data_IF_234176539024
#
_entry.id   IF_234176539024
#
_cell.length_a   1.000
_cell.length_b   1.000
_cell.length_c   1.000
_cell.angle_alpha   90.00
_cell.angle_beta   90.00
_cell.angle_gamma   90.00
#
_symmetry.space_group_name_H-M   'P 1'
#
loop_
_entity.id
_entity.type
_entity.pdbx_description
1 polymer ?
#
# COMPACT_ATOMS: atom_id res chain seq x y z
N UNK A 1 -4.87 1.07 -9.20
CA UNK A 1 -4.71 0.97 -10.48
C UNK A 1 -3.99 -0.23 -10.78
N UNK A 2 -3.24 -0.75 -10.54
CA UNK A 2 -2.26 -1.79 -11.11
C UNK A 2 -3.60 -2.79 -11.52
N UNK A 3 -4.61 -3.15 -10.40
CA UNK A 3 -5.94 -4.13 -10.62
C UNK A 3 -6.41 -3.86 -12.02
N UNK A 4 -6.85 -2.66 -11.99
CA UNK A 4 -7.41 -2.06 -13.30
C UNK A 4 -6.58 -1.41 -14.72
N UNK A 5 -5.05 -2.28 -14.88
CA UNK A 5 -4.85 -1.50 -15.30
C UNK A 5 -4.70 -0.45 -15.57
N UNK A 6 -4.49 0.90 -14.91
CA UNK A 6 -4.98 2.04 -15.43
C UNK A 6 -3.40 2.35 -15.25
N UNK A 7 -2.63 3.14 -16.74
CA UNK A 7 -1.29 3.84 -16.42
C UNK A 7 -1.66 4.68 -15.37
N UNK A 8 0.00 5.14 -14.81
CA UNK A 8 -0.08 6.04 -13.91
C UNK A 8 0.14 7.45 -14.61
N UNK A 9 0.41 7.67 -15.31
CA UNK A 9 0.55 9.03 -16.48
C UNK A 9 -1.13 9.41 -17.17
N UNK A 10 -1.59 8.45 -16.96
CA UNK A 10 -3.28 9.10 -17.31
C UNK A 10 -3.88 10.47 -17.54
N UNK A 11 -3.64 10.52 -15.82
CA UNK A 11 -5.03 12.01 -15.57
C UNK A 11 -3.87 12.83 -15.18
N UNK A 12 -2.54 12.76 -15.42
CA UNK A 12 -2.18 13.95 -15.26
C UNK A 12 -0.95 14.22 -16.79
N UNK A 13 -0.27 15.53 -16.78
CA UNK A 13 0.68 16.25 -17.98
C UNK A 13 2.04 16.38 -17.67
N UNK A 14 2.70 16.17 -18.36
CA UNK A 14 4.13 15.72 -18.78
C UNK A 14 5.04 17.05 -19.39
N UNK A 15 5.92 17.73 -19.25
CA UNK A 15 6.39 18.75 -19.73
C UNK A 15 6.37 19.30 -21.12
N UNK A 16 6.79 16.94 -21.59
CA UNK A 16 7.53 17.38 -23.12
C UNK A 16 6.39 17.51 -24.01
N UNK A 17 4.95 17.18 -23.38
CA UNK A 17 3.44 17.33 -24.57
C UNK A 17 3.51 18.83 -24.98
N UNK A 18 4.47 19.84 -25.07
CA UNK A 18 4.60 21.49 -25.47
C UNK A 18 5.52 21.11 -26.09
N UNK A 19 6.86 20.04 -26.58
CA UNK A 19 7.63 20.32 -27.42
C UNK A 19 7.65 20.12 -28.36
N UNK A 20 8.02 20.76 -29.45
CA UNK A 20 7.54 21.03 -31.07
C UNK A 20 7.83 19.72 -32.00
N UNK A 21 9.01 19.20 -31.52
CA UNK A 21 9.28 17.73 -32.09
C UNK A 21 7.71 16.53 -32.36
N UNK A 22 7.13 16.80 -31.57
CA UNK A 22 6.09 15.76 -31.68
C UNK A 22 5.07 16.28 -32.36
N UNK A 23 4.07 15.34 -33.00
CA UNK A 23 2.86 16.12 -34.24
C UNK A 23 1.74 16.31 -33.35
N UNK A 24 1.07 16.89 -33.65
CA UNK A 24 -0.25 17.15 -33.16
C UNK A 24 -0.93 15.91 -33.31
N UNK A 25 -1.93 15.73 -31.92
CA UNK A 25 -2.62 14.49 -31.39
C UNK A 25 -1.48 13.68 -31.01
N UNK A 26 -0.39 13.09 -31.03
CA UNK A 26 0.35 11.84 -30.63
C UNK A 26 0.28 11.54 -29.10
N UNK A 27 -0.19 12.58 -28.48
CA UNK A 27 -0.40 12.64 -27.00
C UNK A 27 -1.81 11.79 -26.83
N UNK A 28 -2.51 12.58 -27.41
CA UNK A 28 -4.01 12.00 -27.03
C UNK A 28 -4.25 10.73 -27.77
N UNK A 29 -3.67 10.23 -28.77
CA UNK A 29 -3.75 8.88 -29.67
C UNK A 29 -3.12 8.02 -28.42
N UNK A 30 -2.10 8.34 -27.46
CA UNK A 30 -1.59 7.44 -26.52
C UNK A 30 -2.67 7.51 -25.19
N UNK A 31 -3.35 8.73 -24.86
CA UNK A 31 -3.93 8.88 -23.72
C UNK A 31 -5.19 8.03 -23.91
N UNK A 32 -5.67 8.37 -25.53
CA UNK A 32 -6.59 7.57 -25.89
C UNK A 32 -6.75 5.46 -25.95
N UNK A 33 -5.70 5.08 -26.52
CA UNK A 33 -4.97 3.66 -26.27
C UNK A 33 -5.05 3.35 -24.65
N UNK A 34 -4.70 4.46 -24.02
CA UNK A 34 -4.82 3.60 -22.29
C UNK A 34 -5.55 3.83 -21.44
N UNK A 35 -6.76 4.38 -22.23
CA UNK A 35 -8.33 4.42 -21.79
C UNK A 35 -9.16 3.23 -21.93
N UNK A 36 -8.36 2.85 -23.45
CA UNK A 36 -9.49 1.52 -23.95
C UNK A 36 -8.69 0.54 -23.39
N UNK A 37 -7.89 0.40 -22.27
CA UNK A 37 -7.19 -1.06 -21.87
C UNK A 37 -7.51 -0.80 -20.54
N UNK A 38 -8.30 -0.03 -19.79
CA UNK A 38 -8.75 -0.16 -18.46
C UNK A 38 -9.76 -1.27 -18.06
N UNK A 39 -9.37 -1.91 -16.98
CA UNK A 39 -10.61 -2.93 -16.67
C UNK A 39 -11.51 -2.52 -15.89
N UNK A 40 -12.64 -2.60 -16.42
CA UNK A 40 -13.72 -2.00 -15.38
C UNK A 40 -14.35 -3.50 -14.40
N UNK A 41 -14.27 -4.35 -14.86
CA UNK A 41 -14.87 -5.39 -13.97
C UNK A 41 -13.50 -6.48 -13.17
N UNK A 42 -13.71 -6.20 -12.04
CA UNK A 42 -12.48 -6.86 -10.92
C UNK A 42 -13.53 -7.44 -9.71
N UNK A 43 -13.95 -8.80 -9.65
CA UNK A 43 -13.85 -9.14 -8.35
C UNK A 43 -13.40 -9.27 -7.09
N UNK A 44 -12.29 -8.45 -7.25
CA UNK A 44 -11.30 -8.16 -6.07
C UNK A 44 -11.56 -7.10 -5.43
N UNK A 45 -11.98 -7.20 -4.31
CA UNK A 45 -12.10 -6.43 -2.81
C UNK A 45 -10.73 -6.07 -2.10
N UNK A 46 -10.27 -4.95 -2.42
CA UNK A 46 -9.24 -4.04 -1.51
C UNK A 46 -9.53 -3.48 0.15
N UNK A 47 -8.93 -3.84 0.90
CA UNK A 47 -9.39 -3.38 2.14
C UNK A 47 -8.56 -2.26 2.23
N UNK A 48 -8.39 -1.47 3.47
CA UNK A 48 -7.89 0.03 4.04
C UNK A 48 -8.42 0.13 5.24
N UNK A 49 -7.81 0.25 6.30
CA UNK A 49 -7.98 1.03 7.77
C UNK A 49 -6.76 1.95 8.03
N UNK A 50 -7.61 2.49 9.20
CA UNK A 50 -6.50 3.53 9.84
C UNK A 50 -7.43 4.10 10.91
N UNK A 51 -7.00 4.41 12.07
CA UNK A 51 -7.05 5.12 13.14
C UNK A 51 -7.79 6.12 13.11
N UNK A 52 -6.98 6.94 12.22
CA UNK A 52 -7.35 8.20 12.10
C UNK A 52 -8.47 8.97 10.67
N UNK A 53 -9.42 9.09 11.65
CA UNK A 53 -10.56 9.57 10.47
C UNK A 53 -10.09 10.68 9.41
N UNK A 54 -9.28 11.67 9.45
CA UNK A 54 -9.05 12.42 8.73
C UNK A 54 -7.89 11.99 7.19
N UNK A 55 -7.07 10.87 8.07
CA UNK A 55 -6.34 9.84 6.68
C UNK A 55 -6.96 8.89 6.09
N UNK A 56 -8.21 8.20 6.61
CA UNK A 56 -9.25 7.75 5.59
C UNK A 56 -10.24 8.71 5.05
N UNK A 57 -10.40 9.77 5.19
CA UNK A 57 -11.20 11.12 4.52
C UNK A 57 -10.16 11.18 3.07
N UNK A 58 -8.65 11.56 3.44
CA UNK A 58 -8.02 11.98 2.41
C UNK A 58 -7.62 10.26 1.46
N UNK A 59 -7.96 9.51 2.05
CA UNK A 59 -7.57 8.36 1.50
C UNK A 59 -8.96 8.05 0.15
N UNK A 60 -9.75 8.20 0.62
CA UNK A 60 -11.27 8.08 -0.09
C UNK A 60 -11.22 8.98 -1.18
N UNK A 61 -10.68 10.64 -0.90
CA UNK A 61 -10.18 11.74 -2.01
C UNK A 61 -9.24 11.09 -2.79
N UNK A 62 -8.64 10.39 -2.57
CA UNK A 62 -7.25 10.32 -3.15
C UNK A 62 -7.91 8.89 -4.25
N UNK A 63 -8.29 8.49 -3.80
CA UNK A 63 -8.67 7.16 -4.40
C UNK A 63 -9.81 6.90 -5.39
N UNK A 64 -10.71 8.69 -5.34
CA UNK A 64 -11.77 9.12 -6.41
C UNK A 64 -10.78 9.58 -7.36
N UNK A 65 -9.96 10.32 -6.96
CA UNK A 65 -9.34 11.19 -8.02
C UNK A 65 -8.25 9.64 -8.74
N UNK A 66 -7.72 9.73 -8.32
CA UNK A 66 -6.94 8.04 -8.86
C UNK A 66 -8.13 7.44 -9.62
N UNK A 67 -9.23 7.08 -9.86
CA UNK A 67 -10.54 6.25 -10.22
C UNK A 67 -10.27 4.74 -10.04
N UNK A 68 -9.97 4.70 -8.27
CA UNK A 68 -10.01 3.34 -8.03
C UNK A 68 -10.98 3.03 -6.79
N UNK A 69 -11.56 4.24 -6.57
CA UNK A 69 -12.75 3.91 -5.26
C UNK A 69 -14.06 3.07 -5.46
N UNK A 70 -14.36 2.53 -6.22
CA UNK A 70 -15.09 1.52 -6.60
C UNK A 70 -14.47 0.20 -5.85
N UNK A 71 -13.27 -0.21 -5.96
CA UNK A 71 -12.40 -1.11 -5.26
C UNK A 71 -11.55 -1.31 -4.11
N UNK A 72 -11.66 -0.04 -3.81
CA UNK A 72 -11.22 -0.12 -2.13
C UNK A 72 -12.47 -0.09 -0.91
N UNK A 73 -12.54 -0.65 0.08
CA UNK A 73 -13.28 0.16 1.11
C UNK A 73 -11.98 0.29 2.09
N UNK A 74 -12.38 1.18 2.62
CA UNK A 74 -11.86 2.01 3.15
C UNK A 74 -12.76 2.52 4.67
N UNK A 75 -12.08 1.75 5.58
CA UNK A 75 -12.68 2.08 6.95
C UNK A 75 -12.06 2.84 8.40
N UNK A 76 -12.59 3.11 9.17
CA UNK A 76 -12.02 3.91 10.45
C UNK A 76 -11.68 3.05 11.41
N UNK A 77 -10.73 2.37 11.54
CA UNK A 77 -10.67 1.35 12.90
C UNK A 77 -9.03 0.94 12.90
N UNK A 78 -8.59 0.53 14.07
CA UNK A 78 -7.33 0.01 14.81
C UNK A 78 -7.28 -1.34 13.73
N UNK A 79 -6.24 -1.28 13.46
CA UNK A 79 -5.59 -2.74 12.64
C UNK A 79 -5.52 -4.18 13.43
N UNK A 80 -5.65 -4.07 15.03
CA UNK A 80 -6.12 -4.80 15.84
C UNK A 80 -7.60 -5.33 15.58
N UNK A 81 -8.63 -4.61 15.57
CA UNK A 81 -10.07 -5.26 14.93
C UNK A 81 -9.90 -5.20 13.61
N UNK A 82 -9.11 -5.68 13.06
CA UNK A 82 -9.92 -5.96 11.56
C UNK A 82 -10.22 -7.80 11.33
N UNK A 83 -11.08 -7.63 10.48
CA UNK A 83 -11.40 -8.85 10.43
C UNK A 83 -11.83 -8.78 9.27
N UNK A 84 -11.64 -10.05 8.18
CA UNK A 84 -11.88 -10.06 6.65
C UNK A 84 -12.18 -10.99 6.34
N UNK A 85 -13.21 -11.39 5.58
CA UNK A 85 -13.83 -12.13 5.49
C UNK A 85 -13.39 -13.45 3.57
N UNK A 86 -11.97 -13.81 4.45
CA UNK A 86 -11.13 -14.79 3.62
C UNK A 86 -10.14 -15.71 4.08
N UNK A 87 -10.15 -16.62 4.17
CA UNK A 87 -8.95 -17.47 4.62
C UNK A 87 -7.74 -17.32 3.56
N UNK A 88 -7.30 -16.86 2.49
CA UNK A 88 -6.28 -16.48 2.14
C UNK A 88 -6.10 -14.99 1.64
N UNK A 89 -4.99 -14.06 1.63
CA UNK A 89 -5.03 -12.54 1.34
C UNK A 89 -3.21 -12.25 1.73
N UNK A 90 -2.98 -11.04 1.24
CA UNK A 90 -2.31 -10.66 1.10
C UNK A 90 -2.38 -9.24 2.38
N UNK A 91 -1.57 -8.65 3.11
CA UNK A 91 -1.14 -7.81 4.23
C UNK A 91 -0.31 -6.75 3.34
N UNK A 92 -0.41 -5.78 3.28
CA UNK A 92 0.72 -4.63 2.89
C UNK A 92 0.66 -3.51 4.05
N UNK A 93 1.74 -3.10 4.65
CA UNK A 93 1.42 -2.16 5.86
C UNK A 93 2.94 -1.24 5.51
N UNK A 94 2.87 -0.21 5.75
CA UNK A 94 3.85 0.95 6.17
C UNK A 94 3.78 1.29 7.65
N UNK A 95 3.82 0.73 8.28
CA UNK A 95 3.52 0.88 9.78
C UNK A 95 4.53 2.57 10.21
N UNK A 96 4.32 3.56 11.26
CA UNK A 96 4.92 4.55 11.77
C UNK A 96 6.19 4.20 12.16
N UNK A 97 7.94 4.34 11.69
CA UNK A 97 8.50 4.66 12.26
C UNK A 97 9.57 4.53 13.30
N UNK A 98 8.77 5.48 14.39
CA UNK A 98 9.26 6.14 15.55
C UNK A 98 10.66 6.26 15.31
N UNK A 99 10.57 8.06 14.25
CA UNK A 99 11.57 8.42 14.21
C UNK A 99 11.87 9.58 14.97
N UNK A 100 11.72 10.04 15.94
CA UNK A 100 11.97 10.41 17.24
C UNK A 100 12.24 9.07 18.24
N UNK A 101 13.50 9.20 19.34
CA UNK A 101 13.64 9.03 21.00
C UNK A 101 12.09 8.51 21.32
N UNK A 102 11.08 9.35 21.35
CA UNK A 102 9.83 9.54 22.17
C UNK A 102 9.12 8.53 21.66
N UNK A 103 8.87 8.34 20.17
CA UNK A 103 8.09 7.57 19.26
C UNK A 103 8.47 6.13 19.06
N UNK A 104 9.82 5.76 19.61
CA UNK A 104 10.04 4.14 19.40
C UNK A 104 9.72 3.27 20.09
N UNK A 105 9.51 3.94 21.35
CA UNK A 105 8.87 2.70 22.07
C UNK A 105 7.44 2.55 21.58
N UNK A 106 6.59 3.64 21.36
CA UNK A 106 5.48 3.88 21.16
C UNK A 106 5.48 2.51 19.71
N UNK A 107 6.46 2.71 18.25
CA UNK A 107 6.76 2.09 17.27
C UNK A 107 6.63 0.94 17.10
N UNK A 108 7.78 0.52 18.30
CA UNK A 108 7.87 -1.09 19.01
C UNK A 108 6.38 -1.54 19.62
N UNK A 109 5.66 -0.98 20.48
CA UNK A 109 4.69 -1.77 20.54
C UNK A 109 4.35 -2.03 19.85
N UNK A 110 3.45 -0.86 18.75
CA UNK A 110 2.73 -1.33 17.55
C UNK A 110 3.39 -3.21 17.16
N UNK A 111 4.72 -2.85 16.24
CA UNK A 111 5.36 -3.61 15.78
C UNK A 111 4.72 -5.14 16.73
N UNK A 112 4.83 -4.92 18.03
CA UNK A 112 4.53 -6.51 18.69
C UNK A 112 3.03 -6.73 18.71
N UNK A 113 2.20 -5.57 18.60
CA UNK A 113 0.96 -6.09 18.19
C UNK A 113 0.58 -6.09 16.34
N UNK A 114 1.22 -5.58 16.23
CA UNK A 114 1.13 -6.20 14.48
C UNK A 114 1.46 -8.08 14.48
N UNK A 115 2.44 -7.57 15.09
CA UNK A 115 2.88 -9.73 15.73
C UNK A 115 1.87 -10.66 16.27
N UNK A 116 1.14 -10.02 17.07
CA UNK A 116 0.01 -10.50 17.90
C UNK A 116 -0.66 -10.74 17.10
N UNK A 117 -1.71 -9.74 16.30
CA UNK A 117 -2.49 -10.03 15.35
C UNK A 117 -2.30 -11.05 14.28
N UNK A 118 -1.21 -10.67 13.99
CA UNK A 118 -1.23 -10.97 12.19
C UNK A 118 -0.90 -12.55 12.50
N UNK A 119 -0.91 -12.92 13.55
CA UNK A 119 -0.60 -14.26 13.71
C UNK A 119 -2.39 -15.34 13.39
N UNK A 120 -3.28 -14.45 13.62
CA UNK A 120 -4.41 -14.54 12.68
C UNK A 120 -4.26 -15.31 11.26
N UNK A 121 -3.88 -14.54 10.68
CA UNK A 121 -3.76 -14.64 9.37
C UNK A 121 -2.30 -15.58 8.79
N UNK A 122 -2.38 -16.15 9.41
CA UNK A 122 -1.33 -17.19 8.93
C UNK A 122 -0.96 -17.79 7.34
N UNK A 123 -2.26 -18.07 6.94
CA UNK A 123 -2.58 -18.62 5.60
C UNK A 123 -1.79 -16.97 4.27
N UNK A 124 -2.30 -16.03 5.15
CA UNK A 124 -1.98 -14.98 4.46
C UNK A 124 -0.26 -14.43 4.06
N UNK A 125 0.00 -13.88 3.05
CA UNK A 125 1.36 -13.24 2.80
C UNK A 125 1.32 -11.81 3.50
N UNK A 126 2.38 -11.43 4.19
CA UNK A 126 2.46 -10.03 4.96
C UNK A 126 3.82 -9.82 4.36
N UNK A 127 3.57 -8.23 4.00
CA UNK A 127 4.53 -7.23 3.53
C UNK A 127 4.71 -5.76 4.47
N UNK A 128 5.59 -6.49 5.08
CA UNK A 128 5.69 -4.49 5.77
C UNK A 128 7.21 -4.06 5.93
N UNK A 129 6.74 -2.50 5.78
CA UNK A 129 8.03 -1.34 5.04
C UNK A 129 8.51 -1.38 6.46
N UNK A 130 9.22 -1.47 6.96
CA UNK A 130 9.81 -0.73 8.64
C UNK A 130 11.34 -0.87 8.20
N UNK A 131 11.71 0.32 9.65
CA UNK A 131 13.18 0.38 9.91
C UNK A 131 14.59 -0.82 10.25
N UNK A 132 15.48 -0.48 9.94
CA UNK A 132 16.41 -2.19 9.91
C UNK A 132 16.10 -2.04 11.60
N UNK A 133 16.80 -3.58 12.34
CA UNK A 133 17.37 -3.80 13.47
C UNK A 133 16.02 -3.79 14.52
N UNK A 134 15.14 -3.23 14.27
CA UNK A 134 13.90 -2.88 15.57
C UNK A 134 12.97 -4.16 15.36
N UNK A 135 12.05 -3.78 14.01
CA UNK A 135 11.02 -4.49 13.99
C UNK A 135 10.73 -5.77 13.91
N UNK A 136 11.90 -6.90 14.03
CA UNK A 136 11.21 -8.48 13.93
C UNK A 136 11.55 -8.55 15.19
N UNK A 137 12.45 -7.98 16.00
CA UNK A 137 12.60 -8.44 17.55
C UNK A 137 10.81 -7.91 18.39
N UNK A 138 10.88 -7.00 18.06
CA UNK A 138 9.44 -6.63 18.74
C UNK A 138 7.80 -7.46 18.02
N UNK A 139 7.67 -7.58 16.43
CA UNK A 139 7.62 -8.29 15.84
C UNK A 139 7.36 -9.94 16.30
N UNK A 140 8.47 -10.31 16.64
CA UNK A 140 8.15 -11.74 17.24
C UNK A 140 8.40 -13.05 16.19
N UNK A 141 8.30 -12.96 14.76
CA UNK A 141 9.03 -13.55 13.92
C UNK A 141 9.77 -12.89 13.14
N UNK A 142 11.08 -14.19 12.77
CA UNK A 142 12.07 -13.51 11.44
C UNK A 142 11.16 -13.55 10.11
N UNK A 143 11.27 -12.73 9.09
CA UNK A 143 11.05 -13.06 7.95
C UNK A 143 10.80 -13.85 7.12
N UNK A 144 11.03 -14.36 6.43
CA UNK A 144 11.10 -15.33 5.27
C UNK A 144 12.27 -14.99 4.29
N UNK A 145 11.43 -13.25 3.91
CA UNK A 145 13.00 -12.41 2.98
C UNK A 145 12.30 -11.41 3.78
N UNK A 146 13.68 -10.13 3.45
CA UNK A 146 14.32 -9.06 3.72
C UNK A 146 14.43 -8.86 2.32
N UNK A 147 14.31 -7.77 2.00
CA UNK A 147 14.45 -6.65 0.97
C UNK A 147 14.93 -5.04 1.59
N UNK A 148 15.92 -4.59 1.26
CA UNK A 148 16.50 -3.05 1.75
C UNK A 148 16.27 -2.22 0.41
N UNK A 149 15.07 -1.42 1.00
CA UNK A 149 14.63 -0.30 0.13
C UNK A 149 15.13 1.22 1.15
N UNK A 150 14.70 2.31 0.11
CA UNK A 150 14.70 3.33 0.94
C UNK A 150 13.70 4.01 1.00
N UNK A 151 12.97 4.77 2.07
CA UNK A 151 12.17 5.73 2.16
C UNK A 151 12.43 7.15 1.93
N UNK A 152 12.69 7.88 1.32
CA UNK A 152 13.22 9.16 1.43
C UNK A 152 14.71 9.12 1.88
N UNK A 153 15.25 9.64 2.89
CA UNK A 153 16.90 9.29 3.96
C UNK A 153 16.44 8.19 4.77
N UNK A 154 15.58 7.49 4.72
CA UNK A 154 15.61 6.50 6.30
C UNK A 154 15.83 4.83 5.54
N UNK A 155 16.72 3.97 5.99
CA UNK A 155 17.33 3.05 4.97
C UNK A 155 15.72 2.03 5.75
N UNK A 156 15.32 1.80 5.19
CA UNK A 156 14.21 -0.01 5.62
C UNK A 156 14.48 -1.25 4.95
N UNK A 157 13.75 -1.92 5.13
CA UNK A 157 13.36 -3.52 5.14
C UNK A 157 12.08 -3.49 4.30
N UNK A 158 11.89 -4.09 3.26
CA UNK A 158 10.45 -4.63 2.92
C UNK A 158 10.70 -5.99 3.85
N UNK A 159 9.71 -6.18 4.63
CA UNK A 159 10.01 -7.51 5.42
C UNK A 159 8.92 -8.66 5.15
N UNK A 160 8.99 -9.70 4.27
CA UNK A 160 8.47 -10.44 3.39
C UNK A 160 7.85 -11.94 4.08
N UNK A 161 6.64 -12.49 5.08
CA UNK A 161 6.50 -13.56 5.40
C UNK A 161 5.41 -14.10 4.21
N UNK A 162 5.71 -15.11 3.79
CA UNK A 162 4.82 -15.72 3.21
C UNK A 162 3.47 -16.98 3.81
N UNK A 163 2.31 -16.65 3.26
CA UNK A 163 1.62 -17.58 3.28
C UNK A 163 1.51 -18.78 3.63
N UNK A 164 0.97 -19.75 4.20
CA UNK A 164 1.15 -21.08 3.87
C UNK A 164 1.06 -21.57 2.42
N UNK A 165 1.53 -22.98 2.07
CA UNK A 165 1.06 -23.36 0.44
C UNK A 165 -0.52 -23.61 0.44
#
# INVERSE_FOLDING_TARGET
MILKNIAPGLYRDFVSERWPVFKDNEWSKVRQFYKSVIKEDNNVCLYGSDIDSSVIAAARHNARVAKVSDVINFSVKDFKDITVPSEKGVIICNPPYGERLEDQAAASKIYADMGKKFKEFDNWSIYILAPEKVFEDAYGKKADKRRKLYNGKIICNLYQYFGAK
#
